data_IF_630427691980
#
_entry.id   IF_630427691980
#
_cell.length_a   1.000
_cell.length_b   1.000
_cell.length_c   1.000
_cell.angle_alpha   90.00
_cell.angle_beta   90.00
_cell.angle_gamma   90.00
#
_symmetry.space_group_name_H-M   'P 1'
#
loop_
_entity.id
_entity.type
_entity.pdbx_description
1 polymer ?
#
# COMPACT_ATOMS: atom_id res chain seq x y z
N UNK A 1 23.54 5.45 -28.43
CA UNK A 1 23.55 6.50 -27.43
C UNK A 1 22.76 6.81 -26.27
N UNK A 2 22.20 6.35 -25.59
CA UNK A 2 20.91 7.34 -24.46
C UNK A 2 21.66 7.52 -23.67
N UNK A 3 22.09 8.47 -22.74
CA UNK A 3 22.24 9.06 -21.53
C UNK A 3 21.06 10.67 -21.29
N UNK A 4 19.70 9.84 -21.06
CA UNK A 4 19.06 10.68 -20.82
C UNK A 4 19.42 11.23 -19.21
N UNK A 5 20.80 11.97 -18.42
CA UNK A 5 21.07 12.08 -17.63
C UNK A 5 19.73 13.03 -17.11
N UNK A 6 18.96 11.86 -16.59
CA UNK A 6 17.51 12.65 -15.70
C UNK A 6 18.18 13.08 -14.30
N UNK A 7 18.98 14.54 -14.29
CA UNK A 7 19.63 14.59 -13.30
C UNK A 7 17.97 15.67 -12.45
N UNK A 8 17.26 14.87 -12.69
CA UNK A 8 15.96 15.31 -11.52
C UNK A 8 15.20 14.25 -10.86
N UNK A 9 13.98 14.75 -9.89
CA UNK A 9 12.99 14.15 -9.41
C UNK A 9 12.45 13.37 -10.21
N UNK A 10 11.28 12.39 -10.02
CA UNK A 10 10.28 12.18 -10.34
C UNK A 10 9.09 13.44 -10.71
N UNK A 11 8.95 13.80 -9.51
CA UNK A 11 8.09 15.08 -9.94
C UNK A 11 8.85 15.86 -11.28
N UNK A 12 9.65 16.49 -11.34
CA UNK A 12 10.31 16.71 -12.82
C UNK A 12 10.21 15.83 -13.89
N UNK A 13 10.51 14.47 -13.62
CA UNK A 13 10.02 13.57 -14.84
C UNK A 13 8.79 13.89 -15.26
N UNK A 14 7.71 13.76 -14.19
CA UNK A 14 6.21 13.64 -14.61
C UNK A 14 6.00 14.90 -15.38
N UNK A 15 6.75 15.84 -14.98
CA UNK A 15 5.56 17.35 -15.83
C UNK A 15 7.03 17.60 -17.15
N UNK A 16 7.96 16.79 -17.53
CA UNK A 16 8.91 16.67 -18.65
C UNK A 16 8.03 15.75 -19.72
N UNK A 17 7.26 14.71 -18.84
CA UNK A 17 6.98 13.63 -19.90
C UNK A 17 5.80 13.18 -20.75
N UNK A 18 5.38 14.69 -21.05
CA UNK A 18 4.13 14.21 -21.83
C UNK A 18 4.24 14.09 -23.34
N UNK A 19 3.61 12.86 -23.00
CA UNK A 19 3.79 11.82 -24.29
C UNK A 19 4.59 10.98 -25.01
N UNK A 20 5.57 10.55 -23.82
CA UNK A 20 6.28 9.79 -24.18
C UNK A 20 6.51 8.68 -23.03
N UNK A 21 6.68 7.49 -23.70
CA UNK A 21 6.97 6.32 -23.16
C UNK A 21 7.57 6.59 -21.63
N UNK A 22 7.65 6.24 -20.57
CA UNK A 22 8.64 5.72 -18.96
C UNK A 22 9.26 5.33 -19.21
N UNK A 23 10.95 5.72 -19.03
CA UNK A 23 12.12 5.19 -18.74
C UNK A 23 11.78 4.04 -18.21
N UNK A 24 12.69 2.67 -19.41
CA UNK A 24 12.43 1.43 -18.68
C UNK A 24 12.69 1.25 -17.44
N UNK A 25 13.94 1.66 -16.49
CA UNK A 25 14.22 1.45 -15.57
C UNK A 25 13.14 2.01 -14.27
N UNK A 26 11.71 2.57 -14.65
CA UNK A 26 10.95 2.30 -13.62
C UNK A 26 10.08 1.78 -14.36
N UNK A 27 9.81 1.32 -15.20
CA UNK A 27 8.94 -0.10 -15.92
C UNK A 27 9.06 -1.45 -15.00
N UNK A 28 7.77 -1.58 -14.26
CA UNK A 28 7.74 -3.13 -13.61
C UNK A 28 7.86 -4.20 -14.51
N UNK A 29 9.54 -4.98 -14.48
CA UNK A 29 9.28 -6.11 -14.81
C UNK A 29 8.58 -7.28 -15.69
N UNK A 30 7.87 -7.39 -16.60
CA UNK A 30 6.74 -8.38 -17.59
C UNK A 30 6.83 -9.62 -17.04
N UNK A 31 8.57 -10.06 -16.80
CA UNK A 31 8.46 -11.72 -15.95
C UNK A 31 8.21 -11.59 -14.17
N UNK A 32 7.88 -10.61 -14.00
CA UNK A 32 7.22 -10.18 -12.67
C UNK A 32 5.62 -9.79 -12.19
N UNK A 33 4.83 -9.49 -13.68
CA UNK A 33 3.49 -9.50 -14.17
C UNK A 33 2.87 -10.43 -13.44
N UNK A 34 2.03 -10.29 -12.08
CA UNK A 34 0.90 -11.22 -12.31
C UNK A 34 0.17 -11.25 -13.19
N UNK A 35 -0.15 -12.43 -13.90
CA UNK A 35 -1.34 -12.70 -15.12
C UNK A 35 -2.31 -12.58 -14.04
N UNK A 36 -2.49 -12.74 -12.71
CA UNK A 36 -4.10 -13.00 -12.60
C UNK A 36 -4.24 -11.54 -12.37
N UNK A 37 -5.48 -11.24 -13.03
CA UNK A 37 -6.88 -10.54 -12.43
C UNK A 37 -6.98 -11.27 -11.45
N UNK A 38 -6.34 -10.87 -10.32
CA UNK A 38 -6.57 -12.03 -9.15
C UNK A 38 -8.14 -11.21 -8.54
N UNK A 39 -9.17 -12.00 -8.70
CA UNK A 39 -10.35 -11.93 -7.52
C UNK A 39 -10.11 -11.71 -6.07
N UNK A 40 -9.09 -10.72 -6.28
CA UNK A 40 -8.73 -9.95 -4.78
C UNK A 40 -10.53 -10.29 -4.39
N UNK A 41 -11.39 -11.04 -3.81
CA UNK A 41 -12.57 -10.28 -2.78
C UNK A 41 -12.11 -9.52 -2.35
N UNK A 42 -12.68 -8.21 -2.57
CA UNK A 42 -12.47 -6.79 -1.44
C UNK A 42 -12.30 -6.95 -0.25
N UNK A 43 -11.23 -7.13 0.17
CA UNK A 43 -10.65 -7.47 1.55
C UNK A 43 -10.28 -6.27 1.69
N UNK A 44 -11.21 -5.53 2.53
CA UNK A 44 -10.86 -3.85 2.93
C UNK A 44 -9.76 -4.46 4.08
N UNK A 45 -9.14 -3.57 4.01
CA UNK A 45 -7.99 -3.21 5.15
C UNK A 45 -8.61 -3.15 6.39
N UNK A 46 -8.27 -3.59 7.60
CA UNK A 46 -8.83 -3.42 8.98
C UNK A 46 -8.63 -1.67 9.79
N UNK A 47 -9.77 -1.19 10.09
CA UNK A 47 -9.38 -0.30 10.64
C UNK A 47 -9.82 -0.33 12.00
N UNK A 48 -9.07 0.09 13.19
CA UNK A 48 -8.49 0.06 14.69
C UNK A 48 -8.98 1.19 15.31
N UNK A 49 -10.28 1.55 16.21
CA UNK A 49 -10.13 2.43 17.17
C UNK A 49 -9.30 2.23 18.33
N UNK A 50 -8.13 2.96 18.31
CA UNK A 50 -7.25 2.75 19.24
C UNK A 50 -7.12 3.56 20.66
N UNK A 51 -8.73 4.34 20.23
CA UNK A 51 -9.49 4.95 21.81
C UNK A 51 -10.12 3.73 22.63
N UNK A 52 -10.30 2.86 22.26
CA UNK A 52 -10.88 2.01 23.01
C UNK A 52 -10.22 1.07 23.63
N UNK A 53 -8.70 0.68 23.39
CA UNK A 53 -7.77 0.17 24.07
C UNK A 53 -7.78 1.01 25.69
N UNK A 54 -8.35 2.70 25.34
CA UNK A 54 -8.39 3.24 27.02
C UNK A 54 -9.88 3.35 27.30
N UNK A 55 -10.84 2.09 26.85
CA UNK A 55 -12.14 2.31 28.00
C UNK A 55 -11.90 1.63 29.41
N UNK A 56 -13.23 2.54 29.51
CA UNK A 56 -13.55 2.18 31.18
C UNK A 56 -14.38 1.02 31.03
N UNK A 57 -14.73 0.23 29.84
CA UNK A 57 -15.41 -0.63 29.83
C UNK A 57 -14.87 -2.00 29.31
N UNK A 58 -14.49 -3.29 29.91
CA UNK A 58 -13.33 -4.54 30.14
C UNK A 58 -13.92 -5.42 28.94
N UNK A 59 -15.50 -5.09 28.63
CA UNK A 59 -15.69 -5.87 27.36
C UNK A 59 -15.10 -5.11 25.60
N UNK A 60 -15.46 -4.04 25.74
CA UNK A 60 -14.77 -2.91 24.78
C UNK A 60 -13.39 -3.48 25.12
N UNK A 61 -12.51 -2.85 25.77
CA UNK A 61 -10.96 -2.64 26.00
C UNK A 61 -10.43 -4.29 25.37
N UNK A 62 -11.77 -5.36 25.68
CA UNK A 62 -11.45 -6.75 25.27
C UNK A 62 -11.22 -7.03 24.12
N UNK A 63 -12.33 -6.28 23.75
CA UNK A 63 -12.15 -6.26 21.74
C UNK A 63 -12.00 -5.48 20.79
N UNK A 64 -11.28 -4.47 21.61
CA UNK A 64 -10.29 -3.78 20.99
C UNK A 64 -8.90 -4.20 20.57
N UNK A 65 -8.77 -4.88 21.60
CA UNK A 65 -7.29 -5.72 21.89
C UNK A 65 -7.58 -6.86 21.04
N UNK A 66 -8.12 -7.55 21.18
CA UNK A 66 -8.90 -8.72 19.96
C UNK A 66 -8.38 -8.71 18.79
N UNK A 67 -9.09 -7.38 18.39
CA UNK A 67 -9.37 -7.01 16.90
C UNK A 67 -7.88 -6.37 16.16
N UNK A 68 -7.17 -5.11 17.29
CA UNK A 68 -5.77 -4.93 17.19
C UNK A 68 -5.05 -6.36 16.36
N UNK A 69 -4.73 -7.53 17.83
CA UNK A 69 -4.12 -8.87 17.46
C UNK A 69 -4.27 -9.78 15.79
N UNK A 70 -5.74 -9.58 15.91
CA UNK A 70 -6.11 -10.39 14.58
C UNK A 70 -5.51 -9.35 13.27
N UNK A 71 -5.93 -7.72 13.58
CA UNK A 71 -5.18 -7.05 12.16
C UNK A 71 -3.55 -7.59 12.06
N UNK A 72 -2.92 -7.42 13.27
CA UNK A 72 -1.37 -7.81 13.24
C UNK A 72 -1.17 -9.06 12.42
N UNK A 73 -1.91 -10.00 12.69
CA UNK A 73 -1.82 -11.63 12.54
C UNK A 73 -1.85 -11.81 11.12
N UNK A 74 -3.53 -11.14 10.25
CA UNK A 74 -3.95 -11.72 9.40
C UNK A 74 -3.55 -10.60 8.35
N UNK A 75 -2.70 -9.31 8.68
CA UNK A 75 -3.00 -8.39 7.12
C UNK A 75 -1.81 -7.83 8.24
N UNK A 76 -1.10 -7.62 9.22
CA UNK A 76 0.02 -7.21 9.37
C UNK A 76 0.18 -5.62 9.06
N UNK A 77 -1.54 -4.90 9.14
CA UNK A 77 -1.56 -3.59 8.85
C UNK A 77 -2.49 -3.02 9.32
N UNK A 78 -2.82 -1.67 9.26
CA UNK A 78 -4.15 -1.43 9.69
C UNK A 78 -4.63 0.29 9.87
N UNK A 79 -5.78 1.08 9.72
CA UNK A 79 -6.02 2.16 9.64
C UNK A 79 -6.03 2.81 11.06
#
# INVERSE_FOLDING_TARGET
METVALCGGIKELSASIHGQQIPASYAFPPELRDSGVSNVVQATVPTIDLQLLRSHSDEERSEAIRSLGRACEEWGFFH
#
